data_IF_233262804777
#
_entry.id   IF_233262804777
#
_cell.length_a   1.000
_cell.length_b   1.000
_cell.length_c   1.000
_cell.angle_alpha   90.00
_cell.angle_beta   90.00
_cell.angle_gamma   90.00
#
_symmetry.space_group_name_H-M   'P 1'
#
loop_
_entity.id
_entity.type
_entity.pdbx_description
1 polymer ?
#
# COMPACT_ATOMS: atom_id res chain seq x y z
N UNK A 1 -10.06 -7.49 13.03
CA UNK A 1 -8.93 -8.44 12.05
C UNK A 1 -8.27 -7.37 10.96
N UNK A 2 -7.31 -7.78 10.77
CA UNK A 2 -6.67 -6.76 9.38
C UNK A 2 -6.44 -7.44 8.15
N UNK A 3 -6.83 -7.13 7.21
CA UNK A 3 -6.05 -7.46 5.50
C UNK A 3 -5.35 -6.40 4.86
N UNK A 4 -4.54 -6.90 3.86
CA UNK A 4 -3.24 -6.60 3.48
C UNK A 4 -3.85 -6.18 1.65
N UNK A 5 -3.25 -4.96 1.66
CA UNK A 5 -3.28 -4.99 0.34
C UNK A 5 -1.93 -4.43 -0.39
N UNK A 6 -1.56 -5.58 -1.54
CA UNK A 6 -0.05 -5.16 -1.82
C UNK A 6 0.13 -4.08 -3.48
N UNK A 7 0.82 -3.48 -3.65
CA UNK A 7 1.13 -2.89 -4.69
C UNK A 7 2.48 -3.48 -4.97
N UNK A 8 2.36 -3.84 -6.14
CA UNK A 8 3.56 -4.47 -7.30
C UNK A 8 3.67 -3.83 -8.28
N UNK A 9 4.69 -2.65 -8.21
CA UNK A 9 4.78 -1.61 -8.64
C UNK A 9 5.71 -1.90 -9.68
N UNK A 10 5.78 -1.17 -10.95
CA UNK A 10 7.10 -1.65 -11.99
C UNK A 10 8.51 -0.49 -11.98
N UNK A 11 8.04 0.73 -11.32
CA UNK A 11 9.00 1.83 -11.03
C UNK A 11 8.93 2.08 -9.71
N UNK A 12 9.96 2.42 -9.51
CA UNK A 12 10.46 2.94 -7.57
C UNK A 12 9.25 4.21 -7.36
N UNK A 13 8.34 3.66 -6.63
CA UNK A 13 7.16 5.03 -6.27
C UNK A 13 8.16 6.10 -5.70
N UNK A 14 8.29 7.16 -6.30
CA UNK A 14 9.01 7.95 -5.33
C UNK A 14 8.28 8.63 -3.80
N UNK A 15 8.67 9.59 -3.48
CA UNK A 15 7.84 10.69 -2.48
C UNK A 15 6.51 11.18 -2.88
N UNK A 16 6.84 12.12 -3.83
CA UNK A 16 5.66 12.77 -4.51
C UNK A 16 4.33 11.47 -4.80
N UNK A 17 4.87 10.57 -5.47
CA UNK A 17 4.23 9.27 -5.44
C UNK A 17 3.14 8.71 -4.67
N UNK A 18 3.66 8.55 -3.76
CA UNK A 18 3.30 7.88 -2.41
C UNK A 18 1.99 8.90 -1.34
N UNK A 19 3.20 10.31 -1.59
CA UNK A 19 1.88 11.60 -0.78
C UNK A 19 0.59 11.63 -1.87
N UNK A 20 0.54 11.65 -3.39
CA UNK A 20 -0.80 11.41 -4.28
C UNK A 20 -1.45 10.40 -3.67
N UNK A 21 -0.72 8.84 -4.22
CA UNK A 21 -1.68 7.45 -3.73
C UNK A 21 -2.16 8.19 -2.18
N UNK A 22 -1.78 8.45 -1.39
CA UNK A 22 -1.86 8.75 0.21
C UNK A 22 -3.78 9.91 -0.17
N UNK A 23 -3.05 11.05 -0.70
CA UNK A 23 -4.42 11.83 -0.87
C UNK A 23 -5.40 11.04 -1.50
N UNK A 24 -5.12 10.64 -2.67
CA UNK A 24 -6.25 9.94 -3.40
C UNK A 24 -7.05 8.71 -2.45
N UNK A 25 -6.02 8.02 -1.20
CA UNK A 25 -7.03 7.23 -0.58
C UNK A 25 -7.93 7.83 0.38
N UNK A 26 -7.09 8.78 1.26
CA UNK A 26 -8.27 9.60 2.11
C UNK A 26 -7.81 11.32 2.55
N UNK A 27 -8.44 12.45 1.11
CA UNK A 27 -8.11 13.93 1.34
C UNK A 27 -8.43 14.04 2.40
N UNK A 28 -9.23 13.45 4.05
CA UNK A 28 -9.42 14.39 5.26
C UNK A 28 -8.15 13.85 5.99
N UNK A 29 -7.49 12.66 5.85
CA UNK A 29 -6.63 11.91 6.99
C UNK A 29 -6.06 12.28 6.67
N UNK A 30 -4.89 12.44 8.39
CA UNK A 30 -3.98 13.02 9.19
C UNK A 30 -3.03 11.71 8.88
N UNK A 31 -1.48 12.00 8.31
CA UNK A 31 -0.46 11.35 8.29
C UNK A 31 0.46 11.69 9.39
N UNK A 32 0.63 10.42 9.73
CA UNK A 32 1.83 10.14 10.86
C UNK A 32 2.82 9.39 9.93
N UNK A 33 4.40 9.70 10.39
CA UNK A 33 4.95 8.88 10.62
C UNK A 33 6.03 8.29 12.04
N UNK A 34 5.77 6.59 11.24
CA UNK A 34 6.25 5.88 11.97
C UNK A 34 7.98 5.74 11.93
N UNK A 35 8.64 6.53 12.77
CA UNK A 35 9.85 6.19 12.09
C UNK A 35 10.62 5.08 12.88
N UNK A 36 9.84 4.62 13.52
CA UNK A 36 10.74 3.66 14.17
C UNK A 36 10.56 1.76 13.69
N UNK A 37 9.19 2.27 12.96
CA UNK A 37 9.06 1.04 12.22
C UNK A 37 8.91 1.70 10.42
N UNK A 38 9.33 2.58 10.73
CA UNK A 38 9.51 2.99 9.23
C UNK A 38 8.16 2.95 8.25
N UNK A 39 6.73 3.29 8.65
CA UNK A 39 5.84 3.44 8.51
C UNK A 39 4.79 4.59 8.29
N UNK A 40 3.90 4.21 7.44
CA UNK A 40 2.57 5.91 7.31
C UNK A 40 1.39 5.25 7.94
N UNK A 41 1.13 5.97 9.08
CA UNK A 41 -0.57 6.14 9.24
C UNK A 41 -1.41 6.45 9.07
N UNK A 42 -2.16 6.56 7.94
CA UNK A 42 -3.45 7.19 8.19
C UNK A 42 -4.52 6.82 8.95
N UNK A 43 -4.84 8.21 9.41
CA UNK A 43 -6.06 8.39 10.65
C UNK A 43 -7.36 9.27 10.25
N UNK A 44 -8.50 8.35 10.17
CA UNK A 44 -9.55 9.40 10.04
C UNK A 44 -9.78 10.22 10.95
N UNK A 45 -10.57 11.57 10.95
CA UNK A 45 -10.61 12.70 11.71
C UNK A 45 -11.25 12.36 12.90
N UNK A 46 -11.84 10.79 13.40
CA UNK A 46 -12.17 10.82 14.88
C UNK A 46 -10.74 9.52 15.17
N UNK A 47 -9.91 10.01 14.37
CA UNK A 47 -8.42 9.61 15.14
C UNK A 47 -7.85 7.34 14.88
N UNK A 48 -8.97 7.37 14.50
CA UNK A 48 -9.14 6.16 14.10
C UNK A 48 -8.11 5.50 13.05
N UNK A 49 -7.05 4.38 13.02
CA UNK A 49 -6.68 4.15 12.26
C UNK A 49 -7.20 3.54 10.51
N UNK A 50 -6.87 4.20 9.73
CA UNK A 50 -7.82 3.94 8.41
C UNK A 50 -7.06 2.98 7.59
N UNK A 51 -5.47 2.96 7.56
CA UNK A 51 -4.20 2.59 6.47
C UNK A 51 -3.05 2.68 7.40
N UNK A 52 -2.25 1.60 7.55
CA UNK A 52 -0.56 1.68 7.21
C UNK A 52 -0.30 1.25 6.10
N UNK A 53 0.77 1.99 6.24
CA UNK A 53 1.92 1.62 4.71
C UNK A 53 3.08 1.89 4.95
N UNK A 54 3.68 0.56 4.55
CA UNK A 54 4.96 0.07 4.63
C UNK A 54 5.61 0.88 3.65
N UNK A 55 6.80 1.52 3.79
CA UNK A 55 7.91 1.68 2.88
C UNK A 55 8.12 0.86 1.47
N UNK A 56 8.48 1.08 0.39
CA UNK A 56 8.37 0.07 -0.90
C UNK A 56 10.11 -0.32 -0.80
N UNK A 57 10.02 -1.71 -1.03
CA UNK A 57 11.04 -2.60 -1.24
C UNK A 57 11.06 -3.30 -2.41
N UNK A 58 12.17 -3.29 -3.22
CA UNK A 58 12.78 -4.05 -4.17
C UNK A 58 12.80 -5.39 -4.00
N UNK A 59 12.15 -6.09 -4.47
CA UNK A 59 12.02 -7.72 -4.95
C UNK A 59 12.69 -7.69 -6.26
N UNK A 60 13.57 -8.28 -5.76
CA UNK A 60 14.60 -8.97 -7.54
C UNK A 60 14.91 -10.72 -7.50
N UNK A 61 14.71 -11.09 -6.08
CA UNK A 61 14.13 -12.54 -6.72
C UNK A 61 13.43 -13.05 -7.45
N UNK A 62 13.96 -13.79 -8.63
CA UNK A 62 12.89 -14.27 -9.25
C UNK A 62 11.92 -15.59 -8.67
N UNK A 63 10.44 -15.57 -8.61
CA UNK A 63 9.64 -16.49 -7.72
C UNK A 63 9.44 -16.31 -6.57
N UNK A 64 9.79 -14.69 -5.84
CA UNK A 64 10.05 -14.91 -4.72
C UNK A 64 8.02 -13.63 -4.42
N UNK A 65 7.30 -13.17 -5.47
CA UNK A 65 6.35 -12.86 -5.30
C UNK A 65 5.58 -14.17 -5.26
N UNK A 66 5.71 -15.17 -6.60
CA UNK A 66 4.61 -16.30 -6.39
C UNK A 66 4.97 -16.82 -4.87
N UNK A 67 6.25 -17.16 -4.36
CA UNK A 67 6.40 -17.49 -3.10
C UNK A 67 5.30 -17.24 -2.07
N UNK A 68 5.00 -15.57 -1.94
CA UNK A 68 4.52 -15.20 -1.02
C UNK A 68 3.02 -14.49 -1.31
N UNK A 69 2.71 -14.62 -2.21
CA UNK A 69 1.27 -14.22 -2.58
C UNK A 69 0.72 -15.03 -3.69
N UNK A 70 1.27 -16.03 -4.14
CA UNK A 70 0.85 -17.03 -5.35
C UNK A 70 0.64 -16.30 -6.75
N UNK A 71 0.91 -15.25 -6.77
CA UNK A 71 1.08 -14.52 -8.28
C UNK A 71 2.23 -14.37 -9.21
N UNK A 72 2.35 -14.64 -10.25
CA UNK A 72 3.82 -14.72 -10.90
C UNK A 72 3.72 -13.10 -11.44
N UNK A 73 5.11 -12.40 -11.00
CA UNK A 73 5.11 -10.94 -11.89
C UNK A 73 6.94 -10.83 -11.54
N UNK A 74 7.31 -10.55 -12.75
CA UNK A 74 8.90 -10.59 -13.80
C UNK A 74 9.49 -9.59 -12.77
N UNK A 75 10.69 -10.31 -11.90
CA UNK A 75 11.34 -9.18 -11.06
C UNK A 75 12.36 -8.47 -12.35
N UNK A 76 12.97 -7.30 -11.24
CA UNK A 76 12.47 -6.49 -10.46
C UNK A 76 11.44 -6.04 -9.97
N UNK A 77 10.43 -5.65 -9.08
CA UNK A 77 9.61 -5.24 -8.78
C UNK A 77 9.36 -4.47 -7.56
N UNK A 78 8.83 -3.39 -7.70
CA UNK A 78 8.93 -2.59 -6.29
C UNK A 78 7.34 -2.87 -4.96
N UNK A 79 7.72 -3.37 -4.19
CA UNK A 79 6.31 -4.08 -3.12
C UNK A 79 6.20 -2.99 -1.94
N UNK A 80 4.96 -2.47 -2.17
CA UNK A 80 4.63 -1.53 -1.27
C UNK A 80 3.35 -2.24 -0.63
N UNK A 81 3.12 -2.43 0.88
CA UNK A 81 2.32 -3.04 1.51
C UNK A 81 1.22 -2.17 1.83
N UNK A 82 0.26 -2.20 1.95
CA UNK A 82 -0.73 -1.68 2.97
C UNK A 82 -1.80 -2.71 3.82
N UNK A 83 -2.15 -2.19 5.07
CA UNK A 83 -2.93 -3.02 5.64
C UNK A 83 -4.16 -2.40 6.40
N UNK A 84 -5.29 -2.57 6.47
CA UNK A 84 -6.39 -1.78 6.77
C UNK A 84 -7.27 -2.88 7.78
N UNK A 85 -7.97 -2.47 8.66
CA UNK A 85 -8.73 -3.19 9.71
C UNK A 85 -9.84 -3.74 8.83
N UNK A 86 -10.49 -5.00 9.11
CA UNK A 86 -11.04 -5.75 8.32
C UNK A 86 -12.73 -5.21 8.45
N UNK A 87 -12.49 -5.00 9.24
CA UNK A 87 -14.44 -4.43 9.75
C UNK A 87 -14.51 -2.97 9.50
N UNK A 88 -14.04 -2.46 9.03
CA UNK A 88 -14.29 -0.66 8.54
C UNK A 88 -14.18 -0.93 6.93
N UNK A 89 -16.04 -0.04 6.29
CA UNK A 89 -15.67 0.21 4.68
C UNK A 89 -15.16 1.41 4.33
N UNK A 90 -14.68 2.15 4.76
CA UNK A 90 -13.76 3.30 4.69
C UNK A 90 -12.65 3.04 4.73
N UNK A 91 -12.11 2.31 5.51
CA UNK A 91 -10.49 1.30 5.46
C UNK A 91 -10.58 0.69 4.21
N UNK A 92 -11.15 0.03 3.81
CA UNK A 92 -11.85 -1.06 2.50
C UNK A 92 -11.41 -0.06 1.47
N UNK A 93 -11.90 1.17 1.35
CA UNK A 93 -12.21 1.85 0.43
C UNK A 93 -10.82 2.61 0.06
N UNK A 94 -10.29 3.01 1.42
CA UNK A 94 -8.82 3.72 1.47
C UNK A 94 -7.77 2.53 0.93
N UNK A 95 -8.07 1.77 1.12
CA UNK A 95 -6.73 1.09 0.75
C UNK A 95 -6.61 0.34 -0.67
N UNK A 96 -7.63 0.06 -1.17
CA UNK A 96 -8.36 -0.27 -2.98
C UNK A 96 -7.83 1.40 -3.03
N UNK A 97 -8.13 2.32 -3.20
CA UNK A 97 -8.14 3.80 -3.65
C UNK A 97 -6.56 3.94 -3.87
N UNK A 98 -5.70 3.54 -2.14
CA UNK A 98 -4.25 3.95 -2.44
C UNK A 98 -3.49 3.43 -3.44
N UNK A 99 -3.66 1.82 -3.27
CA UNK A 99 -3.19 0.96 -4.29
C UNK A 99 -3.31 1.33 -5.85
N UNK A 100 -4.51 1.29 -6.19
CA UNK A 100 -4.66 1.79 -7.62
C UNK A 100 -4.44 2.93 -7.94
N UNK A 101 -4.48 3.91 -6.78
CA UNK A 101 -3.56 5.59 -7.59
C UNK A 101 -1.98 5.38 -7.58
N UNK A 102 -1.12 4.34 -6.60
CA UNK A 102 0.01 3.91 -6.56
C UNK A 102 0.40 2.92 -8.07
N UNK A 103 -0.45 2.23 -8.23
CA UNK A 103 -0.21 1.26 -9.87
C UNK A 103 -0.66 1.67 -10.69
N UNK A 104 -1.15 2.37 -10.84
CA UNK A 104 -1.52 3.53 -11.78
C UNK A 104 -0.81 4.79 -12.00
N UNK A 105 0.08 5.21 -11.27
CA UNK A 105 1.09 5.98 -11.19
C UNK A 105 2.10 5.34 -11.49
N UNK A 106 3.13 4.02 -11.12
CA UNK A 106 3.95 3.45 -11.08
C UNK A 106 3.70 1.91 -11.86
N UNK A 107 3.02 1.95 -12.71
CA UNK A 107 2.84 0.61 -13.51
C UNK A 107 2.53 -0.35 -12.53
N UNK A 108 1.75 -1.41 -12.80
CA UNK A 108 2.26 -2.75 -12.37
C UNK A 108 1.09 -3.75 -12.04
N UNK A 109 0.70 -4.32 -11.42
CA UNK A 109 -0.26 -4.84 -10.49
C UNK A 109 -0.65 -4.92 -9.03
N UNK A 110 -1.75 -4.91 -8.54
CA UNK A 110 -2.11 -5.19 -7.28
C UNK A 110 -2.54 -6.79 -6.66
N UNK A 111 -2.55 -7.09 -5.23
CA UNK A 111 -2.80 -8.16 -4.58
C UNK A 111 -3.53 -7.64 -3.66
N UNK A 112 -4.50 -8.45 -3.02
CA UNK A 112 -5.27 -8.52 -2.23
C UNK A 112 -5.55 -9.51 -1.17
N UNK A 113 -5.31 -9.51 0.39
CA UNK A 113 -5.63 -11.03 1.38
C UNK A 113 -7.08 -11.16 1.46
N UNK A 114 -7.74 -10.48 0.85
CA UNK A 114 -8.97 -10.19 1.07
C UNK A 114 -9.49 -10.39 -0.60
#
# INVERSE_FOLDING_TARGET
MTFDVVGLCRREPDAETLISAIRAASPLSEVEVDEDRMLFVLRNPGGQVVLTIENGRSVRVPGEVRRLLGIDVPPPVWWVESRAPDDDAEAETAAREFTAALVTATGGSSWSSR
#
